data_IF_537117447673
#
_entry.id   IF_537117447673
#
_cell.length_a   1.000
_cell.length_b   1.000
_cell.length_c   1.000
_cell.angle_alpha   90.00
_cell.angle_beta   90.00
_cell.angle_gamma   90.00
#
_symmetry.space_group_name_H-M   'P 1'
#
loop_
_entity.id
_entity.type
_entity.pdbx_description
1 polymer ?
#
# COMPACT_ATOMS: atom_id res chain seq x y z
N UNK A 1 -0.53 0.24 7.16
CA UNK A 1 -0.96 1.02 8.17
C UNK A 1 -2.41 0.47 8.53
N UNK A 2 -1.89 1.44 10.14
CA UNK A 2 -2.96 0.65 11.64
C UNK A 2 -4.28 1.44 11.84
N UNK A 3 -4.91 0.96 12.15
CA UNK A 3 -6.48 1.33 12.76
C UNK A 3 -7.07 0.25 13.10
N UNK A 4 -7.28 1.36 15.08
CA UNK A 4 -7.78 0.73 16.44
C UNK A 4 -9.12 -0.30 15.25
N UNK A 5 -9.59 -1.20 15.86
CA UNK A 5 -10.69 -2.13 15.47
C UNK A 5 -11.91 -1.12 15.70
N UNK A 6 -11.73 -0.46 16.58
CA UNK A 6 -13.18 0.64 16.54
C UNK A 6 -13.64 1.27 15.63
N UNK A 7 -12.42 1.93 14.51
CA UNK A 7 -12.83 2.83 13.45
C UNK A 7 -12.79 1.84 12.37
N UNK A 8 -12.41 0.65 12.33
CA UNK A 8 -12.05 -0.49 10.99
C UNK A 8 -13.73 -0.21 10.48
N UNK A 9 -13.54 -0.85 8.60
CA UNK A 9 -15.44 -0.30 8.22
C UNK A 9 -15.20 0.53 7.71
N UNK A 10 -14.86 1.56 8.03
CA UNK A 10 -15.52 2.92 8.04
C UNK A 10 -14.87 4.09 6.57
N UNK A 11 -14.06 2.71 5.92
CA UNK A 11 -13.45 3.68 4.79
C UNK A 11 -11.82 4.68 4.88
N UNK A 12 -11.53 4.51 6.09
CA UNK A 12 -10.51 5.66 6.37
C UNK A 12 -8.99 5.04 5.97
N UNK A 13 -9.42 3.65 5.62
CA UNK A 13 -7.89 3.18 5.47
C UNK A 13 -7.37 3.91 3.92
N UNK A 14 -8.69 3.67 3.10
CA UNK A 14 -8.61 3.99 1.42
C UNK A 14 -8.58 5.76 1.27
N UNK A 15 -9.43 6.36 2.44
CA UNK A 15 -9.29 8.09 2.52
C UNK A 15 -7.54 8.43 3.01
N UNK A 16 -6.88 7.66 3.92
CA UNK A 16 -5.76 8.04 4.44
C UNK A 16 -4.47 7.54 3.15
N UNK A 17 -4.67 6.19 2.46
CA UNK A 17 -3.69 6.31 1.33
C UNK A 17 -4.28 7.08 0.18
N UNK A 18 -5.24 7.55 -0.17
CA UNK A 18 -5.46 8.51 -1.14
C UNK A 18 -4.51 10.19 -0.93
N UNK A 19 -4.71 10.31 0.84
CA UNK A 19 -4.44 11.81 1.27
C UNK A 19 -2.37 11.34 0.92
N UNK A 20 -2.08 10.24 1.21
CA UNK A 20 -0.73 10.27 1.04
C UNK A 20 -0.26 9.82 -0.22
N UNK A 21 -0.70 9.54 -1.44
CA UNK A 21 -0.79 9.01 -2.91
C UNK A 21 -0.83 10.51 -3.20
N UNK A 22 -1.87 11.77 -3.23
CA UNK A 22 -2.15 12.54 -3.66
C UNK A 22 -0.44 13.80 -3.64
N UNK A 23 -0.21 13.30 -2.17
CA UNK A 23 0.56 14.11 -1.10
C UNK A 23 2.14 13.46 -1.83
N UNK A 24 2.51 12.72 -2.32
CA UNK A 24 3.45 11.80 -2.78
C UNK A 24 3.60 12.56 -4.58
N UNK A 25 2.56 12.74 -4.77
CA UNK A 25 2.55 13.10 -6.45
C UNK A 25 3.25 15.03 -6.28
N UNK A 26 2.63 15.37 -5.36
CA UNK A 26 3.18 17.03 -4.83
C UNK A 26 4.58 16.83 -4.91
N UNK A 27 4.90 16.29 -4.45
CA UNK A 27 6.72 15.92 -3.91
C UNK A 27 7.28 15.67 -5.08
N UNK A 28 6.86 15.36 -5.98
CA UNK A 28 7.10 14.84 -7.26
C UNK A 28 7.79 13.27 -7.72
N UNK A 29 7.04 12.26 -6.42
CA UNK A 29 7.71 11.08 -6.68
C UNK A 29 6.50 10.26 -7.73
N UNK A 30 7.01 9.13 -8.25
CA UNK A 30 6.93 8.38 -9.43
C UNK A 30 6.03 7.85 -9.24
N UNK A 31 6.39 7.06 -8.36
CA UNK A 31 6.20 5.26 -8.03
C UNK A 31 6.16 5.79 -6.68
N UNK A 32 4.46 4.81 -5.99
CA UNK A 32 4.59 4.10 -4.58
C UNK A 32 4.66 2.48 -4.91
N UNK A 33 5.81 2.24 -3.99
CA UNK A 33 6.25 0.91 -3.61
C UNK A 33 5.44 0.38 -2.34
N UNK A 34 4.94 -0.41 -1.99
CA UNK A 34 4.75 -0.96 -0.82
C UNK A 34 4.93 -2.67 -0.66
N UNK A 35 4.86 -2.98 0.71
CA UNK A 35 5.32 -4.63 0.94
C UNK A 35 4.27 -5.05 1.90
N UNK A 36 3.65 -6.43 2.02
CA UNK A 36 2.66 -6.76 2.96
C UNK A 36 2.55 -7.96 3.08
N UNK A 37 1.82 -8.63 4.05
CA UNK A 37 2.05 -10.38 4.20
C UNK A 37 0.78 -10.84 3.29
N UNK A 38 0.33 -12.10 3.25
CA UNK A 38 -0.72 -12.43 2.84
C UNK A 38 -1.99 -12.40 3.36
N UNK A 39 -1.66 -12.74 4.58
CA UNK A 39 -2.62 -12.74 5.60
C UNK A 39 -3.60 -11.27 5.31
N UNK A 40 -3.13 -10.37 5.38
CA UNK A 40 -4.01 -8.56 5.25
C UNK A 40 -4.89 -8.97 3.96
N UNK A 41 -5.53 -9.59 3.63
CA UNK A 41 -6.55 -9.77 2.40
C UNK A 41 -6.94 -8.75 2.34
N UNK A 42 -7.62 -7.60 3.37
CA UNK A 42 -8.51 -6.56 2.87
C UNK A 42 -7.30 -5.20 2.67
N UNK A 43 -6.09 -5.33 2.88
CA UNK A 43 -5.56 -4.34 3.07
C UNK A 43 -5.02 -4.52 0.97
N UNK A 44 -4.72 -5.88 0.84
CA UNK A 44 -4.33 -6.32 -0.55
C UNK A 44 -5.31 -5.98 -1.65
N UNK A 45 -6.61 -5.79 -1.58
CA UNK A 45 -7.53 -5.86 -1.86
C UNK A 45 -8.02 -4.33 -2.12
N UNK A 46 -7.42 -3.39 -1.05
CA UNK A 46 -7.50 -2.14 -0.62
C UNK A 46 -6.55 -1.55 -2.24
N UNK A 47 -5.12 -1.70 -2.09
CA UNK A 47 -4.16 -1.47 -2.92
C UNK A 47 -4.63 -1.76 -4.34
N UNK A 48 -5.25 -2.86 -4.60
CA UNK A 48 -5.41 -3.21 -5.90
C UNK A 48 -6.31 -2.31 -6.39
N UNK A 49 -7.70 -2.21 -5.73
CA UNK A 49 -8.42 -1.10 -5.95
C UNK A 49 -8.36 0.50 -6.07
N UNK A 50 -7.39 0.87 -5.34
CA UNK A 50 -6.55 1.74 -5.61
C UNK A 50 -4.81 1.83 -7.14
N UNK A 51 -5.45 0.77 -7.85
CA UNK A 51 -4.37 0.53 -8.85
C UNK A 51 -3.13 0.51 -8.21
N UNK A 52 -2.60 -0.60 -7.77
CA UNK A 52 -1.68 -0.84 -7.32
C UNK A 52 -1.30 -2.22 -7.93
N UNK A 53 -0.39 -2.96 -8.65
CA UNK A 53 -0.08 -4.10 -9.41
C UNK A 53 0.80 -4.76 -8.61
N UNK A 54 0.65 -5.60 -8.97
CA UNK A 54 1.59 -7.03 -8.06
C UNK A 54 3.13 -7.11 -8.60
N UNK A 55 4.51 -7.43 -7.96
CA UNK A 55 5.34 -7.91 -8.76
C UNK A 55 6.03 -8.71 -8.05
N UNK A 56 6.63 -9.02 -8.59
CA UNK A 56 7.85 -10.46 -8.51
C UNK A 56 8.57 -9.93 -7.64
N UNK A 57 9.25 -8.99 -7.44
CA UNK A 57 10.59 -9.73 -6.66
C UNK A 57 10.39 -7.90 -5.89
N UNK A 58 11.53 -7.89 -5.02
CA UNK A 58 11.15 -6.82 -4.11
C UNK A 58 12.14 -5.18 -4.65
N UNK A 59 11.57 -3.89 -4.44
CA UNK A 59 12.23 -3.12 -5.12
C UNK A 59 13.58 -2.75 -3.94
N UNK A 60 14.52 -3.01 -4.49
CA UNK A 60 15.52 -2.56 -3.42
C UNK A 60 15.60 -3.85 -1.63
N UNK A 61 16.15 -2.94 -1.06
CA UNK A 61 17.10 -3.90 0.22
C UNK A 61 16.23 -2.97 1.56
N UNK A 62 14.73 -3.53 0.97
CA UNK A 62 14.50 -3.03 1.93
C UNK A 62 14.15 -3.77 3.45
N UNK A 63 14.55 -4.99 3.87
CA UNK A 63 15.07 -5.86 5.16
C UNK A 63 13.70 -6.17 5.29
N UNK A 64 12.21 -5.97 4.55
CA UNK A 64 10.78 -6.81 5.27
C UNK A 64 11.62 -8.44 4.31
N UNK A 65 11.77 -9.28 5.35
CA UNK A 65 11.93 -10.96 4.60
C UNK A 65 10.54 -11.57 5.12
N UNK A 66 9.90 -10.71 6.22
CA UNK A 66 8.35 -11.67 6.41
C UNK A 66 7.42 -11.03 5.54
N UNK A 67 7.48 -9.85 4.47
CA UNK A 67 6.48 -9.35 3.88
C UNK A 67 6.98 -10.61 2.07
N UNK A 68 5.40 -11.47 1.94
CA UNK A 68 5.72 -12.58 0.65
C UNK A 68 4.74 -11.35 -0.63
N UNK A 69 4.10 -10.24 -0.34
CA UNK A 69 3.39 -9.64 -1.23
C UNK A 69 3.82 -8.28 -1.63
N UNK A 70 4.20 -7.86 -2.65
CA UNK A 70 5.14 -6.92 -2.96
C UNK A 70 4.35 -5.79 -4.29
N UNK A 71 4.04 -4.84 -4.10
CA UNK A 71 2.72 -4.31 -4.79
C UNK A 71 3.82 -2.64 -5.14
N UNK A 72 3.49 -2.50 -6.40
CA UNK A 72 4.09 -1.05 -7.04
C UNK A 72 2.94 -0.18 -7.75
N UNK A 73 2.87 1.10 -7.97
CA UNK A 73 1.85 2.29 -8.38
C UNK A 73 2.60 2.93 -8.88
N UNK A 74 2.33 2.89 -10.04
CA UNK A 74 2.41 4.68 -11.19
C UNK A 74 1.61 5.83 -10.27
N UNK A 75 2.52 6.85 -9.46
CA UNK A 75 2.15 8.04 -9.47
C UNK A 75 1.26 9.07 -10.44
#
# INVERSE_FOLDING_TARGET
MYFLPVIRGQGLAKKLALMALDHAREQGFKRCYLETTAFLREAIALYERLGFEHISEPLGCTGHVDCEVRMLKDL
#
